data_IF_592148549208
#
_entry.id   IF_592148549208
#
_cell.length_a   1.000
_cell.length_b   1.000
_cell.length_c   1.000
_cell.angle_alpha   90.00
_cell.angle_beta   90.00
_cell.angle_gamma   90.00
#
_symmetry.space_group_name_H-M   'P 1'
#
loop_
_entity.id
_entity.type
_entity.pdbx_description
1 polymer ?
#
# COMPACT_ATOMS: atom_id res chain seq x y z
N UNK A 1 -48.40 25.83 -11.21
CA UNK A 1 -46.87 26.18 -12.00
C UNK A 1 -45.50 25.73 -11.05
N UNK A 2 -45.29 23.92 -11.11
CA UNK A 2 -44.30 24.01 -10.29
C UNK A 2 -42.94 24.02 -11.10
N UNK A 3 -42.02 24.99 -10.18
CA UNK A 3 -40.78 24.98 -11.06
C UNK A 3 -40.00 23.96 -9.96
N UNK A 4 -39.89 22.70 -10.85
CA UNK A 4 -38.78 21.66 -10.52
C UNK A 4 -37.41 22.62 -10.70
N UNK A 5 -36.35 23.06 -9.29
CA UNK A 5 -34.90 22.95 -9.40
C UNK A 5 -34.67 21.90 -9.78
N UNK A 6 -33.82 21.83 -11.36
CA UNK A 6 -32.83 20.83 -11.67
C UNK A 6 -31.18 21.32 -10.70
N UNK A 7 -31.57 20.61 -9.77
CA UNK A 7 -30.09 20.25 -9.15
C UNK A 7 -29.17 20.49 -9.82
N UNK A 8 -28.14 21.44 -10.23
CA UNK A 8 -26.95 20.66 -10.98
C UNK A 8 -25.91 20.23 -9.77
N UNK A 9 -25.64 18.49 -10.25
CA UNK A 9 -25.20 17.96 -9.20
C UNK A 9 -23.50 18.74 -9.28
N UNK A 10 -23.00 19.68 -8.65
CA UNK A 10 -21.43 20.05 -8.93
C UNK A 10 -20.70 18.54 -8.84
N UNK A 11 -20.74 18.09 -9.94
CA UNK A 11 -19.34 16.88 -9.83
C UNK A 11 -18.03 17.63 -8.78
N UNK A 12 -18.04 17.01 -7.69
CA UNK A 12 -17.53 17.30 -6.04
C UNK A 12 -16.20 16.27 -7.14
N UNK A 13 -14.77 16.67 -7.13
CA UNK A 13 -13.55 16.39 -7.75
C UNK A 13 -13.20 14.91 -6.35
N UNK A 14 -12.69 14.18 -7.13
CA UNK A 14 -12.37 13.08 -6.11
C UNK A 14 -11.33 13.51 -5.10
N UNK A 15 -11.61 13.33 -4.03
CA UNK A 15 -10.38 13.34 -2.65
C UNK A 15 -9.66 11.86 -2.82
N UNK A 16 -8.33 12.55 -3.02
CA UNK A 16 -7.30 12.24 -3.23
C UNK A 16 -6.56 11.59 -1.91
N UNK A 17 -5.94 10.33 -1.67
CA UNK A 17 -5.31 9.66 -0.58
C UNK A 17 -4.31 8.99 -1.05
N UNK A 18 -3.24 9.77 -0.93
CA UNK A 18 -1.90 8.97 -1.44
C UNK A 18 -1.35 7.91 -0.25
N UNK A 19 -0.57 6.91 -0.51
CA UNK A 19 -0.48 6.59 0.08
C UNK A 19 1.23 5.80 -0.03
N UNK A 20 1.87 6.17 0.38
CA UNK A 20 3.69 5.52 0.99
C UNK A 20 3.67 4.68 1.73
N UNK A 21 4.01 3.07 0.51
CA UNK A 21 3.85 1.81 1.00
C UNK A 21 5.69 0.99 0.74
N UNK A 22 5.85 0.28 1.59
CA UNK A 22 6.37 -0.66 1.04
C UNK A 22 6.00 -2.17 1.09
N UNK A 23 6.05 -3.37 0.31
CA UNK A 23 5.44 -4.36 0.05
C UNK A 23 6.36 -5.32 1.36
N UNK A 24 7.41 -5.16 1.59
CA UNK A 24 8.25 -5.90 2.76
C UNK A 24 7.52 -5.44 4.16
N UNK A 25 7.13 -3.95 4.31
CA UNK A 25 6.16 -3.37 5.39
C UNK A 25 5.50 -4.14 5.78
N UNK A 26 5.09 -4.62 7.20
CA UNK A 26 4.15 -5.67 7.88
C UNK A 26 3.31 -4.32 8.39
N UNK A 27 3.65 -3.43 8.48
CA UNK A 27 2.65 -2.33 8.72
C UNK A 27 1.81 -1.69 7.88
N UNK A 28 2.28 -1.61 6.67
CA UNK A 28 1.93 -1.53 5.48
C UNK A 28 0.66 -2.07 5.28
N UNK A 29 0.53 -3.46 5.09
CA UNK A 29 -0.51 -3.94 4.88
C UNK A 29 -1.35 -4.17 6.19
N UNK A 30 -0.95 -4.00 7.80
CA UNK A 30 -2.21 -3.64 8.29
C UNK A 30 -2.74 -2.01 8.07
N UNK A 31 -1.76 -0.93 7.71
CA UNK A 31 -2.36 0.18 7.36
C UNK A 31 -3.19 0.33 6.22
N UNK A 32 -2.53 -0.67 5.26
CA UNK A 32 -4.18 -1.06 3.96
C UNK A 32 -5.23 -1.52 4.35
N UNK A 33 -5.39 -2.26 5.20
CA UNK A 33 -6.56 -2.87 5.66
C UNK A 33 -7.30 -1.73 6.92
N UNK A 34 -6.76 -1.62 7.62
CA UNK A 34 -7.03 0.19 8.50
C UNK A 34 -7.84 0.87 7.44
N UNK A 35 -7.28 1.51 6.49
CA UNK A 35 -7.64 2.48 5.63
C UNK A 35 -8.60 1.68 4.65
N UNK A 36 -9.02 0.51 4.36
CA UNK A 36 -10.32 -0.27 3.77
C UNK A 36 -11.46 -0.12 4.24
N UNK A 37 -10.84 -0.51 6.36
CA UNK A 37 -11.99 -0.27 7.09
C UNK A 37 -12.98 1.11 7.75
N UNK A 38 -11.40 2.34 7.32
CA UNK A 38 -11.99 3.77 7.09
C UNK A 38 -12.85 3.65 6.25
N UNK A 39 -12.87 3.77 5.03
CA UNK A 39 -13.34 3.54 4.13
C UNK A 39 -15.14 3.26 4.34
N UNK A 40 -14.85 2.00 4.41
CA UNK A 40 -16.12 1.00 4.88
C UNK A 40 -17.18 1.87 6.12
N UNK A 41 -16.47 2.12 6.85
CA UNK A 41 -17.42 3.38 8.09
C UNK A 41 -17.55 4.47 7.77
N UNK A 42 -17.49 5.20 6.71
CA UNK A 42 -17.26 6.47 6.35
C UNK A 42 -18.86 5.81 5.01
N UNK A 43 -18.86 4.74 4.45
CA UNK A 43 -19.99 4.25 3.55
C UNK A 43 -21.37 4.45 4.17
N UNK A 44 -20.53 3.39 5.65
CA UNK A 44 -22.18 3.24 6.22
C UNK A 44 -22.67 4.42 7.19
N UNK A 45 -21.90 5.59 6.41
CA UNK A 45 -22.50 6.99 7.61
C UNK A 45 -22.97 7.45 5.74
N UNK A 46 -24.45 7.73 5.95
CA UNK A 46 -25.35 8.31 4.88
C UNK A 46 -24.83 9.58 4.33
N UNK A 47 -23.94 10.50 5.18
CA UNK A 47 -23.21 11.33 4.67
C UNK A 47 -22.13 11.30 3.50
N UNK A 48 -21.38 10.36 2.95
CA UNK A 48 -20.40 9.98 1.98
C UNK A 48 -20.58 9.27 1.06
N UNK A 49 -20.53 9.52 -0.39
CA UNK A 49 -20.22 8.69 -1.26
C UNK A 49 -18.94 8.61 -1.17
N UNK A 50 -19.16 6.84 -1.01
CA UNK A 50 -17.61 5.98 -1.19
C UNK A 50 -16.79 6.48 -2.61
N UNK A 51 -17.60 7.14 -3.85
CA UNK A 51 -16.96 7.59 -5.21
C UNK A 51 -16.50 8.62 -5.34
N UNK A 52 -16.22 9.43 -4.06
CA UNK A 52 -15.47 10.47 -3.78
C UNK A 52 -14.22 10.44 -3.40
N UNK A 53 -13.99 9.39 -3.09
CA UNK A 53 -12.40 8.83 -2.42
C UNK A 53 -11.28 8.02 -3.34
N UNK A 54 -9.94 8.54 -3.66
CA UNK A 54 -9.62 7.68 -4.56
C UNK A 54 -8.42 7.53 -3.87
N UNK A 55 -7.91 6.29 -3.89
CA UNK A 55 -6.38 5.99 -3.10
C UNK A 55 -5.45 5.21 -4.26
N UNK A 56 -4.09 5.90 -4.37
CA UNK A 56 -3.03 6.01 -4.88
C UNK A 56 -2.09 5.55 -4.05
N UNK A 57 -1.59 3.90 -4.34
CA UNK A 57 -0.27 3.51 -3.39
C UNK A 57 1.26 4.24 -4.29
N UNK A 58 1.94 4.73 -3.29
CA UNK A 58 3.01 5.06 -3.85
C UNK A 58 4.43 4.40 -3.02
N UNK A 59 5.59 4.27 -4.57
CA UNK A 59 6.32 3.31 -3.74
C UNK A 59 7.24 3.77 -2.79
N UNK A 60 7.82 3.06 -1.79
CA UNK A 60 8.59 3.04 -0.15
C UNK A 60 9.34 2.00 -0.41
N UNK A 61 11.25 2.31 -0.49
CA UNK A 61 11.69 1.45 0.05
C UNK A 61 12.78 1.46 1.20
N UNK A 62 12.32 0.59 2.12
CA UNK A 62 12.93 0.40 3.05
C UNK A 62 14.27 -0.35 3.25
N UNK A 63 14.57 -0.72 2.42
CA UNK A 63 16.04 -1.30 2.10
C UNK A 63 16.43 -1.34 0.68
N UNK A 64 16.82 0.03 -0.06
CA UNK A 64 16.89 0.03 -1.23
C UNK A 64 18.30 -0.46 -1.75
N UNK A 65 19.32 -1.19 -0.74
CA UNK A 65 20.46 -1.70 -1.54
C UNK A 65 20.53 -2.95 -1.31
N UNK A 66 19.19 -3.53 -1.41
CA UNK A 66 19.16 -5.20 -0.82
C UNK A 66 19.51 -5.60 -2.51
N UNK A 67 20.58 -6.52 -2.74
CA UNK A 67 20.78 -7.19 -3.76
C UNK A 67 19.28 -7.50 -4.49
N UNK A 68 19.42 -7.47 -6.30
CA UNK A 68 17.98 -8.15 -6.92
C UNK A 68 17.83 -9.26 -6.68
N UNK A 69 18.78 -10.34 -6.12
CA UNK A 69 18.41 -12.09 -5.79
C UNK A 69 18.49 -12.17 -4.67
N UNK A 70 18.18 -11.03 -3.79
CA UNK A 70 18.37 -11.77 -2.28
C UNK A 70 17.07 -12.43 -2.02
N UNK A 71 16.82 -13.59 -1.81
CA UNK A 71 16.35 -14.58 -1.28
C UNK A 71 16.67 -15.14 -0.23
N UNK A 72 16.44 -14.69 0.84
CA UNK A 72 17.09 -15.21 2.70
C UNK A 72 15.90 -14.80 3.63
N UNK A 73 15.83 -15.84 4.34
CA UNK A 73 14.84 -15.72 5.69
C UNK A 73 14.49 -14.79 6.16
N UNK A 74 13.40 -13.78 5.94
CA UNK A 74 13.37 -12.47 7.05
C UNK A 74 13.96 -11.77 8.10
N UNK A 75 14.11 -13.36 8.92
CA UNK A 75 14.48 -13.16 10.70
C UNK A 75 16.06 -13.08 10.23
N UNK A 76 16.97 -13.39 9.09
CA UNK A 76 18.28 -13.93 8.69
C UNK A 76 18.34 -12.26 8.34
N UNK A 77 17.85 -11.85 7.32
CA UNK A 77 17.97 -10.05 6.90
C UNK A 77 18.25 -9.15 8.25
N UNK A 78 16.85 -9.40 8.82
CA UNK A 78 16.93 -8.29 9.75
C UNK A 78 18.50 -8.56 10.82
N UNK A 79 18.73 -9.18 11.43
CA UNK A 79 19.94 -10.53 12.32
C UNK A 79 20.87 -9.47 11.89
N UNK A 80 21.63 -9.80 10.34
CA UNK A 80 22.82 -8.96 9.53
C UNK A 80 22.31 -7.91 9.49
N UNK A 81 21.39 -7.17 9.49
CA UNK A 81 21.36 -5.57 8.39
C UNK A 81 21.40 -4.96 9.48
N UNK A 82 20.42 -5.20 10.98
CA UNK A 82 20.32 -4.09 11.94
C UNK A 82 21.29 -4.44 12.74
N UNK A 83 21.60 -5.54 12.78
CA UNK A 83 21.96 -5.72 14.48
C UNK A 83 21.54 -6.30 15.45
N UNK A 84 20.53 -6.89 15.11
CA UNK A 84 19.74 -6.91 16.01
C UNK A 84 19.79 -8.33 16.33
N UNK A 85 19.72 -8.92 17.84
CA UNK A 85 19.32 -10.27 18.08
C UNK A 85 18.14 -11.07 17.63
N UNK A 86 18.59 -12.45 17.55
CA UNK A 86 17.32 -12.94 16.72
C UNK A 86 15.93 -12.50 18.00
N UNK A 87 16.64 -13.16 19.17
CA UNK A 87 15.23 -13.26 20.18
C UNK A 87 14.31 -11.82 19.53
N UNK A 88 14.56 -10.48 19.68
CA UNK A 88 13.92 -9.31 19.72
C UNK A 88 13.22 -9.38 18.35
N UNK A 89 13.82 -9.93 16.85
CA UNK A 89 13.25 -10.23 15.98
C UNK A 89 12.17 -11.18 16.07
N UNK A 90 12.29 -11.88 16.74
CA UNK A 90 10.93 -13.08 17.06
C UNK A 90 9.60 -12.01 17.94
N UNK A 91 10.33 -11.37 18.57
CA UNK A 91 9.10 -10.54 19.18
C UNK A 91 8.77 -9.67 19.04
N UNK A 92 9.72 -8.79 17.93
CA UNK A 92 8.81 -8.05 17.00
C UNK A 92 7.68 -8.66 16.52
N UNK A 93 8.11 -9.83 15.43
CA UNK A 93 7.41 -10.32 14.84
C UNK A 93 6.22 -10.96 15.61
N UNK A 94 6.29 -11.78 16.57
CA UNK A 94 5.09 -12.45 17.32
C UNK A 94 4.28 -10.89 17.99
N UNK A 95 4.36 -9.79 18.03
CA UNK A 95 4.01 -8.33 18.39
C UNK A 95 3.17 -8.02 17.12
N UNK A 96 3.47 -8.01 16.16
CA UNK A 96 3.46 -7.36 14.66
C UNK A 96 2.22 -8.31 14.29
N UNK A 97 2.17 -9.87 13.93
CA UNK A 97 1.62 -10.99 13.75
C UNK A 97 -0.23 -10.67 15.08
N UNK A 98 0.23 -10.30 15.82
CA UNK A 98 -0.73 -10.32 16.87
C UNK A 98 -1.47 -9.19 16.03
N UNK A 99 -1.26 -7.79 16.01
CA UNK A 99 -1.85 -6.64 15.34
C UNK A 99 -2.77 -7.04 14.35
N UNK A 100 -1.57 -7.86 13.49
CA UNK A 100 -2.12 -8.00 11.95
C UNK A 100 -3.03 -9.02 12.09
N UNK A 101 -3.26 -10.08 12.92
CA UNK A 101 -4.43 -10.75 13.54
C UNK A 101 -5.81 -10.01 13.78
N UNK A 102 -5.58 -8.79 14.75
CA UNK A 102 -6.86 -8.37 15.11
C UNK A 102 -7.24 -7.25 13.77
N UNK A 103 -6.66 -6.92 12.87
CA UNK A 103 -6.83 -6.31 11.68
C UNK A 103 -7.43 -7.43 10.78
N UNK A 104 -7.19 -8.64 10.96
CA UNK A 104 -8.17 -9.43 10.31
C UNK A 104 -7.18 -10.53 9.35
N UNK A 105 -5.75 -10.33 9.42
CA UNK A 105 -4.69 -10.15 8.84
C UNK A 105 -4.28 -11.73 8.96
N UNK A 106 -3.71 -12.60 8.06
CA UNK A 106 -2.42 -13.78 8.81
C UNK A 106 -1.46 -13.78 8.15
N UNK A 107 -0.06 -13.47 9.36
CA UNK A 107 1.06 -13.72 8.96
C UNK A 107 1.74 -14.51 9.46
N UNK A 108 2.46 -15.06 8.38
CA UNK A 108 3.59 -16.28 8.76
C UNK A 108 4.96 -16.00 8.66
N UNK A 109 5.84 -15.17 9.74
CA UNK A 109 7.08 -14.75 9.02
C UNK A 109 8.08 -15.96 9.40
N UNK A 110 7.80 -17.53 10.05
CA UNK A 110 8.72 -18.68 9.98
C UNK A 110 8.76 -19.05 8.24
N UNK A 111 7.98 -18.79 7.49
CA UNK A 111 8.38 -18.60 5.72
C UNK A 111 8.19 -17.21 5.14
N UNK A 112 8.70 -16.29 5.98
CA UNK A 112 8.87 -15.04 5.06
C UNK A 112 9.72 -14.76 4.52
N UNK A 113 9.97 -14.42 3.22
CA UNK A 113 11.63 -13.77 2.81
C UNK A 113 11.88 -12.75 2.03
N UNK A 114 13.23 -12.31 2.36
CA UNK A 114 13.33 -11.19 2.21
C UNK A 114 13.89 -10.60 0.58
N UNK A 115 13.22 -9.76 0.43
CA UNK A 115 13.54 -9.34 -1.07
C UNK A 115 13.67 -7.86 -1.30
N UNK A 116 14.23 -7.53 -2.78
CA UNK A 116 14.10 -5.94 -3.05
C UNK A 116 12.92 -5.86 -3.67
N UNK A 117 12.06 -4.87 -3.20
CA UNK A 117 10.76 -4.67 -3.48
C UNK A 117 10.78 -3.69 -4.57
N UNK A 118 11.78 -2.88 -5.38
CA UNK A 118 11.58 -2.36 -6.46
C UNK A 118 10.83 -3.02 -7.64
N UNK A 119 11.30 -4.33 -8.20
CA UNK A 119 10.47 -4.97 -9.00
C UNK A 119 8.87 -4.76 -8.88
N UNK A 120 8.73 -4.68 -7.76
CA UNK A 120 7.26 -5.42 -7.06
C UNK A 120 6.70 -3.85 -7.18
N UNK A 121 7.06 -2.72 -7.11
CA UNK A 121 6.77 -1.35 -7.10
C UNK A 121 6.18 -1.33 -8.40
N UNK A 122 7.12 -1.57 -9.68
CA UNK A 122 7.39 -1.62 -11.15
C UNK A 122 5.96 -1.91 -11.19
N UNK A 123 5.54 -3.34 -10.64
CA UNK A 123 4.23 -3.94 -11.01
C UNK A 123 3.29 -3.05 -10.70
N UNK A 124 3.09 -2.44 -9.25
CA UNK A 124 2.26 -1.75 -8.70
C UNK A 124 2.12 -0.58 -9.88
N UNK A 125 2.66 -0.26 -10.22
CA UNK A 125 2.58 1.42 -11.11
C UNK A 125 2.15 0.70 -12.73
N UNK A 126 2.37 -0.68 -13.17
CA UNK A 126 1.59 -1.17 -14.25
C UNK A 126 0.00 -2.05 -13.80
N UNK A 127 0.22 -2.45 -12.56
CA UNK A 127 -1.46 -2.17 -12.19
C UNK A 127 -1.87 -0.87 -12.53
N UNK A 128 -1.99 0.11 -12.18
CA UNK A 128 -2.49 1.35 -11.50
C UNK A 128 -2.57 1.86 -12.87
N UNK A 129 -1.87 1.65 -14.26
CA UNK A 129 -1.84 1.95 -15.44
C UNK A 129 -2.95 1.52 -15.98
N UNK A 130 -3.93 0.06 -15.48
CA UNK A 130 -4.34 -0.73 -15.96
C UNK A 130 -5.97 -0.78 -14.41
N UNK A 131 -5.58 -0.03 -13.89
CA UNK A 131 -6.90 0.28 -12.53
C UNK A 131 -7.05 -1.12 -12.14
N UNK A 132 -6.12 -1.79 -11.89
CA UNK A 132 -6.00 -2.84 -10.73
C UNK A 132 -4.88 -2.20 -9.56
N UNK A 133 -4.13 -1.44 -9.18
CA UNK A 133 -3.30 -1.43 -8.48
C UNK A 133 -3.82 -2.02 -6.84
N UNK A 134 -4.96 -1.63 -6.46
CA UNK A 134 -5.49 -2.04 -5.14
C UNK A 134 -6.06 -3.56 -5.17
N UNK A 135 -5.72 -4.04 -5.83
CA UNK A 135 -6.28 -5.56 -6.34
C UNK A 135 -4.69 -5.95 -5.73
N UNK A 136 -3.66 -5.61 -6.95
CA UNK A 136 -2.22 -6.14 -6.80
C UNK A 136 -1.60 -5.68 -5.79
N UNK A 137 -1.65 -4.97 -4.50
CA UNK A 137 -1.10 -4.31 -3.16
C UNK A 137 -1.71 -5.55 -2.40
N UNK A 138 -2.79 -5.49 -2.23
CA UNK A 138 -3.06 -6.84 -1.89
C UNK A 138 -2.24 -7.89 -2.08
N UNK A 139 -2.54 -8.33 -3.39
CA UNK A 139 -2.24 -9.71 -3.46
C UNK A 139 -0.50 -9.99 -3.40
N UNK A 140 0.39 -8.46 -3.58
CA UNK A 140 1.33 -8.88 -2.95
C UNK A 140 2.01 -8.95 -1.54
N UNK A 141 0.93 -8.41 -1.01
CA UNK A 141 0.95 -8.28 0.75
C UNK A 141 0.55 -9.66 1.21
N UNK A 142 -0.65 -10.44 0.54
CA UNK A 142 -0.90 -11.81 1.12
C UNK A 142 0.12 -12.64 0.27
N UNK A 143 0.77 -12.38 -0.61
CA UNK A 143 2.00 -13.51 -0.90
C UNK A 143 3.19 -13.01 -0.35
N UNK A 144 3.73 -12.48 0.52
CA UNK A 144 4.52 -11.78 1.03
C UNK A 144 4.55 -12.71 2.44
N UNK A 145 3.56 -11.85 3.20
CA UNK A 145 3.15 -12.32 4.42
C UNK A 145 2.31 -13.56 4.70
N UNK A 146 1.64 -14.00 3.91
CA UNK A 146 0.70 -14.91 4.38
C UNK A 146 1.24 -16.25 3.69
N UNK A 147 1.88 -16.13 2.47
CA UNK A 147 2.11 -17.59 1.91
C UNK A 147 3.62 -17.58 1.72
N UNK A 148 4.68 -16.61 2.03
CA UNK A 148 5.62 -17.01 2.17
C UNK A 148 6.90 -17.14 0.82
N UNK A 149 5.62 -16.40 -0.42
CA UNK A 149 6.38 -16.11 -1.82
C UNK A 149 7.45 -15.24 -1.78
N UNK A 150 8.02 -15.13 -2.95
CA UNK A 150 9.01 -14.17 -2.91
C UNK A 150 8.72 -13.30 -4.00
N UNK A 151 8.53 -12.12 -3.98
CA UNK A 151 8.45 -10.75 -4.33
C UNK A 151 9.44 -9.82 -5.58
N UNK A 152 10.38 -10.65 -5.44
CA UNK A 152 11.56 -9.90 -6.20
C UNK A 152 11.99 -10.25 -7.47
N UNK A 153 11.73 -11.60 -7.78
CA UNK A 153 11.59 -12.07 -9.09
C UNK A 153 10.62 -11.59 -10.08
N UNK A 154 11.33 -11.37 -11.27
CA UNK A 154 9.85 -10.89 -12.18
C UNK A 154 9.30 -12.09 -12.82
N UNK A 155 9.50 -13.48 -12.49
CA UNK A 155 8.67 -14.40 -13.00
C UNK A 155 7.44 -14.50 -12.26
N UNK A 156 8.13 -14.86 -11.21
CA UNK A 156 6.99 -14.69 -9.67
C UNK A 156 6.31 -13.57 -9.92
N UNK A 157 6.57 -12.06 -10.01
CA UNK A 157 5.61 -11.18 -9.97
C UNK A 157 4.38 -11.44 -11.10
N UNK A 158 4.73 -11.89 -12.51
CA UNK A 158 4.45 -11.71 -13.52
C UNK A 158 3.25 -13.11 -13.29
N UNK A 159 3.55 -14.40 -12.65
CA UNK A 159 2.73 -15.42 -12.08
C UNK A 159 1.41 -14.43 -11.06
N UNK A 160 2.36 -13.52 -10.14
CA UNK A 160 0.89 -13.21 -9.01
C UNK A 160 0.19 -12.42 -9.79
N UNK A 161 0.40 -11.07 -10.83
CA UNK A 161 -0.33 -10.63 -11.51
C UNK A 161 -1.47 -11.02 -12.18
N UNK A 162 -0.97 -12.25 -12.72
CA UNK A 162 -1.96 -13.55 -14.13
C UNK A 162 -2.67 -14.00 -12.55
N UNK A 163 -2.76 -13.93 -11.26
CA UNK A 163 -3.92 -14.64 -10.34
C UNK A 163 -4.89 -13.41 -9.96
N UNK A 164 -4.69 -12.38 -10.66
CA UNK A 164 -5.43 -11.08 -10.44
C UNK A 164 -6.01 -10.89 -11.63
N UNK A 165 -5.90 -11.61 -12.70
CA UNK A 165 -6.33 -11.38 -14.41
C UNK A 165 -5.45 -10.42 -14.94
N UNK A 166 -4.11 -10.24 -14.68
CA UNK A 166 -2.94 -8.90 -15.35
C UNK A 166 -2.77 -10.30 -16.71
N UNK A 167 -2.75 -9.61 -17.50
CA UNK A 167 -1.61 -10.60 -18.59
C UNK A 167 -0.20 -10.49 -18.28
N UNK A 168 0.39 -11.82 -18.33
CA UNK A 168 1.42 -12.42 -17.56
C UNK A 168 2.27 -11.91 -18.49
N UNK A 169 1.90 -12.02 -19.71
CA UNK A 169 3.48 -11.76 -20.92
C UNK A 169 3.77 -10.54 -20.87
N UNK A 170 2.85 -9.59 -20.70
CA UNK A 170 2.68 -8.16 -21.13
C UNK A 170 3.25 -7.46 -19.84
N UNK A 171 3.15 -8.24 -18.44
CA UNK A 171 3.72 -7.90 -17.23
C UNK A 171 5.24 -7.67 -17.34
N UNK A 172 5.26 -9.38 -17.59
CA UNK A 172 6.58 -9.77 -17.37
C UNK A 172 7.57 -9.00 -18.36
N UNK A 173 6.94 -8.92 -19.55
CA UNK A 173 8.00 -7.52 -21.18
C UNK A 173 8.46 -6.59 -19.96
N UNK A 174 6.91 -5.88 -19.26
CA UNK A 174 6.83 -4.18 -18.72
C UNK A 174 7.89 -3.88 -17.38
N UNK A 175 8.24 -5.45 -16.96
CA UNK A 175 9.24 -5.27 -15.60
C UNK A 175 10.75 -5.93 -16.20
N UNK A 176 10.85 -6.37 -17.06
CA UNK A 176 11.99 -6.51 -17.90
C UNK A 176 12.33 -5.47 -18.71
N UNK A 177 12.03 -4.44 -19.00
CA UNK A 177 11.93 -3.12 -19.78
C UNK A 177 12.36 -2.40 -18.86
N UNK A 178 12.17 -2.24 -17.40
CA UNK A 178 11.78 -1.22 -16.80
C UNK A 178 11.31 -0.11 -17.39
N UNK A 179 9.77 -0.53 -17.41
CA UNK A 179 8.82 0.76 -18.01
C UNK A 179 8.73 1.31 -17.10
N UNK A 180 8.45 1.05 -15.86
CA UNK A 180 7.96 2.01 -14.38
C UNK A 180 9.28 2.21 -13.59
N UNK A 181 10.28 2.01 -13.55
CA UNK A 181 11.36 2.18 -12.70
C UNK A 181 11.62 4.12 -12.43
N UNK A 182 10.51 4.43 -13.93
CA UNK A 182 11.74 6.19 -13.35
C UNK A 182 10.21 6.74 -12.82
N UNK A 183 8.87 6.09 -12.45
CA UNK A 183 7.69 6.31 -11.80
C UNK A 183 8.14 5.86 -10.37
N UNK A 184 8.84 4.54 -9.89
CA UNK A 184 8.99 4.15 -9.05
C UNK A 184 10.07 5.31 -8.21
N UNK A 185 11.44 6.08 -8.77
CA UNK A 185 12.13 7.22 -8.75
C UNK A 185 11.17 8.20 -8.30
N UNK A 186 10.66 8.88 -9.00
CA UNK A 186 9.90 10.04 -8.74
C UNK A 186 8.67 9.50 -7.42
N UNK A 187 8.48 8.67 -6.67
CA UNK A 187 7.29 8.22 -5.99
C UNK A 187 8.62 8.27 -4.50
N UNK A 188 9.71 7.92 -4.78
CA UNK A 188 11.00 7.98 -3.68
C UNK A 188 11.30 9.50 -3.42
N UNK A 189 11.37 10.59 -5.15
CA UNK A 189 11.82 11.58 -4.67
C UNK A 189 10.77 12.32 -3.66
N UNK A 190 9.55 12.07 -4.25
CA UNK A 190 8.31 13.03 -3.55
C UNK A 190 8.68 12.56 -2.18
N UNK A 191 8.91 11.63 -1.16
CA UNK A 191 8.73 10.49 -0.17
C UNK A 191 9.93 11.85 0.48
N UNK A 192 10.71 11.89 -0.16
CA UNK A 192 12.32 12.70 0.58
C UNK A 192 11.61 14.21 0.56
N UNK A 193 10.68 14.64 -0.31
CA UNK A 193 10.68 16.23 -0.41
C UNK A 193 9.28 16.28 0.35
N UNK A 194 8.78 15.06 0.83
CA UNK A 194 7.84 15.52 2.01
C UNK A 194 8.15 14.90 3.02
N UNK A 195 9.31 14.63 3.18
CA UNK A 195 10.18 14.28 4.66
C UNK A 195 9.59 13.18 5.07
N UNK A 196 9.32 12.45 4.40
CA UNK A 196 8.26 10.87 4.74
C UNK A 196 9.53 9.84 4.99
N UNK A 197 9.74 9.88 6.30
CA UNK A 197 11.10 8.73 6.82
C UNK A 197 10.51 7.39 7.30
N UNK A 198 9.51 6.66 7.39
CA UNK A 198 8.80 5.95 7.38
C UNK A 198 7.03 5.11 6.92
N UNK A 199 6.90 4.40 6.79
CA UNK A 199 6.03 4.06 5.95
C UNK A 199 5.12 2.85 6.93
N UNK A 200 3.72 2.52 7.05
CA UNK A 200 2.36 3.46 5.56
C UNK A 200 2.89 5.02 6.32
N UNK A 201 2.54 5.94 4.95
CA UNK A 201 2.02 7.50 5.92
C UNK A 201 1.30 7.85 4.56
N UNK A 202 0.09 8.41 4.66
CA UNK A 202 -1.23 8.45 4.09
C UNK A 202 -1.07 10.39 3.89
N UNK A 203 -1.33 10.61 2.67
CA UNK A 203 -1.34 12.23 2.02
C UNK A 203 -2.93 12.28 1.62
N UNK A 204 -3.99 12.91 2.29
CA UNK A 204 -4.95 13.12 2.26
C UNK A 204 -4.84 14.91 1.45
N UNK A 205 -5.44 14.75 0.50
CA UNK A 205 -5.78 16.48 -0.30
C UNK A 205 -4.34 16.90 -0.79
N UNK A 206 -3.81 16.11 -0.74
CA UNK A 206 -1.98 16.77 -0.90
C UNK A 206 -1.97 17.58 0.45
N UNK A 207 -2.39 17.43 1.31
CA UNK A 207 -2.18 18.72 1.96
C UNK A 207 -2.26 18.27 4.24
N UNK A 208 -2.93 16.97 4.07
CA UNK A 208 -2.76 16.35 5.44
C UNK A 208 -2.08 15.16 5.77
N UNK A 209 -0.62 15.27 6.57
CA UNK A 209 -0.10 13.70 7.04
C UNK A 209 -0.82 12.79 7.64
N UNK A 210 -0.85 11.45 7.52
CA UNK A 210 -1.10 10.89 8.46
C UNK A 210 0.07 9.54 8.55
N UNK A 211 1.11 9.69 10.11
CA UNK A 211 2.00 8.62 10.17
C UNK A 211 1.46 7.57 10.54
N UNK A 212 1.85 6.39 10.12
CA UNK A 212 1.80 5.20 10.52
C UNK A 212 0.26 4.02 10.39
N UNK A 213 0.48 2.85 10.78
CA UNK A 213 -0.67 1.94 10.65
C UNK A 213 -1.99 2.65 11.59
N UNK A 214 -2.31 3.83 11.66
CA UNK A 214 -3.68 4.00 12.46
C UNK A 214 -5.07 3.34 12.48
N UNK A 215 -5.52 3.35 13.44
CA UNK A 215 -6.48 3.05 13.54
C UNK A 215 -7.33 3.14 12.31
N UNK A 216 -9.02 2.47 11.88
CA UNK A 216 -9.48 2.63 10.94
C UNK A 216 -10.80 4.00 11.77
N UNK A 217 -11.17 4.29 12.96
CA UNK A 217 -11.81 5.59 13.34
C UNK A 217 -10.92 6.36 13.18
N UNK A 218 -9.84 6.60 13.44
CA UNK A 218 -8.96 7.43 13.17
C UNK A 218 -8.38 8.13 11.89
N UNK A 219 -8.65 7.20 10.73
CA UNK A 219 -8.34 7.55 9.47
C UNK A 219 -9.59 7.78 8.89
N UNK A 220 -10.70 7.72 9.38
CA UNK A 220 -12.30 7.82 9.16
C UNK A 220 -12.40 8.95 9.44
N UNK A 221 -11.96 8.97 10.66
CA UNK A 221 -12.44 10.93 11.26
C UNK A 221 -11.45 11.44 10.38
N UNK A 222 -10.26 11.44 10.24
CA UNK A 222 -9.39 12.35 9.27
C UNK A 222 -9.86 12.70 7.89
N UNK A 223 -10.55 11.55 6.92
CA UNK A 223 -10.65 11.90 6.05
C UNK A 223 -12.06 12.56 6.00
N UNK A 224 -13.21 12.17 6.87
CA UNK A 224 -14.15 12.61 6.89
C UNK A 224 -14.33 14.18 7.52
N UNK A 225 -13.08 14.76 7.82
CA UNK A 225 -13.10 15.46 8.57
C UNK A 225 -12.30 16.60 7.04
N UNK A 226 -11.21 16.08 6.24
CA UNK A 226 -11.18 16.92 4.77
C UNK A 226 -12.77 16.64 3.86
N UNK A 227 -13.03 15.77 4.00
CA UNK A 227 -14.63 16.35 3.17
C UNK A 227 -15.38 17.14 3.36
N UNK A 228 -15.36 17.83 5.02
CA UNK A 228 -16.47 18.38 5.52
C UNK A 228 -15.61 19.66 4.79
N UNK A 229 -14.20 20.30 4.95
CA UNK A 229 -13.95 21.03 4.84
C UNK A 229 -13.97 21.45 3.19
N UNK A 230 -14.04 20.66 2.53
CA UNK A 230 -14.10 20.91 0.71
C UNK A 230 -15.38 21.21 0.17
N UNK A 231 -16.18 20.43 1.08
CA UNK A 231 -18.10 21.17 1.09
C UNK A 231 -18.06 22.31 1.33
N UNK A 232 -17.60 23.12 2.67
CA UNK A 232 -17.73 24.60 2.64
C UNK A 232 -17.21 25.46 1.52
N UNK A 233 -16.15 24.97 0.64
CA UNK A 233 -15.37 26.21 -0.29
C UNK A 233 -15.84 25.88 -1.88
#
# INVERSE_FOLDING_TARGET
MWHRRLGVAQSMSTLPIDVWSDIACPWCYIGKRNLDAALALLDDSDDVDPNVVSVDFHSYLLAPDTPPETDAPEIDFLVQSKGMPAEQVRQMFAHVTQVAADAGLHYDFDIARHANTRKAHELLHYAKSVGRQADMAERLFAAHFTEGKHIGGIDELADLAAEIGLDRDDVEKALRAGTYADAVDADLEQASAYGISGVPFFVIDGRYGVSGAQPPEVLAQAIGQVLAERAET
#
